data_IF_867214972773
#
_entry.id   IF_867214972773
#
_cell.length_a   1.000
_cell.length_b   1.000
_cell.length_c   1.000
_cell.angle_alpha   90.00
_cell.angle_beta   90.00
_cell.angle_gamma   90.00
#
_symmetry.space_group_name_H-M   'P 1'
#
loop_
_entity.id
_entity.type
_entity.pdbx_description
1 polymer ?
#
# COMPACT_ATOMS: atom_id res chain seq x y z
N UNK A 1 12.16 15.26 -6.77
CA UNK A 1 11.73 14.21 -6.19
C UNK A 1 10.62 14.03 -7.01
N UNK A 2 10.33 12.42 -7.39
CA UNK A 2 9.66 11.81 -8.31
C UNK A 2 8.33 11.04 -7.10
N UNK A 3 7.21 10.95 -7.32
CA UNK A 3 5.93 10.99 -6.94
C UNK A 3 5.96 9.39 -7.29
N UNK A 4 5.43 7.88 -6.93
CA UNK A 4 6.13 7.02 -7.45
C UNK A 4 3.96 6.58 -6.89
N UNK A 5 3.77 5.73 -7.09
CA UNK A 5 2.53 5.28 -6.75
C UNK A 5 2.13 3.72 -7.66
N UNK A 6 1.29 3.06 -7.41
CA UNK A 6 0.52 1.99 -8.19
C UNK A 6 -1.00 2.17 -7.77
N UNK A 7 -1.73 1.64 -8.98
CA UNK A 7 -2.80 1.53 -9.26
C UNK A 7 -3.44 0.33 -9.76
N UNK A 8 -5.14 -0.14 -9.75
CA UNK A 8 -5.56 -1.58 -10.14
C UNK A 8 -5.63 -2.65 -9.01
N UNK A 9 -5.78 -3.53 -9.24
CA UNK A 9 -5.96 -4.97 -8.29
C UNK A 9 -4.26 -4.78 -6.99
N UNK A 10 -3.41 -4.83 -7.19
CA UNK A 10 -2.58 -5.13 -6.55
C UNK A 10 -2.29 -3.77 -5.97
N UNK A 11 -3.33 -2.60 -6.19
CA UNK A 11 -3.29 -1.25 -4.87
C UNK A 11 -4.29 -1.47 -3.88
N UNK A 12 -4.86 -2.74 -4.25
CA UNK A 12 -5.78 -2.88 -3.22
C UNK A 12 -5.47 -4.61 -2.01
N UNK A 13 -4.46 -5.18 -3.09
CA UNK A 13 -4.23 -6.47 -2.01
C UNK A 13 -3.11 -6.20 -1.21
N UNK A 14 -3.18 -6.72 0.07
CA UNK A 14 -2.45 -6.68 1.14
C UNK A 14 -0.83 -6.88 0.96
N UNK A 15 -0.43 -8.28 0.22
CA UNK A 15 1.36 -8.43 -0.13
C UNK A 15 1.22 -7.51 -1.00
N UNK A 16 1.01 -6.90 -1.76
CA UNK A 16 1.24 -6.30 -2.73
C UNK A 16 1.76 -4.63 -1.67
N UNK A 17 0.68 -4.31 -0.78
CA UNK A 17 0.81 -3.43 -0.12
C UNK A 17 2.02 -3.41 0.31
N UNK A 18 2.12 -4.65 1.30
CA UNK A 18 3.60 -4.45 1.69
C UNK A 18 5.04 -4.40 1.40
N UNK A 19 4.90 -4.85 0.00
CA UNK A 19 5.74 -4.63 -0.83
C UNK A 19 5.96 -3.87 -1.21
N UNK A 20 5.11 -2.54 -1.70
CA UNK A 20 4.87 -0.69 -1.83
C UNK A 20 5.34 -0.61 -0.54
N UNK A 21 5.26 -0.33 0.32
CA UNK A 21 5.67 0.18 1.63
C UNK A 21 7.27 -0.34 2.06
N UNK A 22 7.74 -1.13 1.76
CA UNK A 22 9.37 -1.56 1.91
C UNK A 22 9.99 -1.34 0.56
N UNK A 23 9.24 -1.38 -0.13
CA UNK A 23 10.10 0.02 -1.50
C UNK A 23 10.42 0.97 -1.83
N UNK A 24 9.42 1.84 -0.70
CA UNK A 24 9.01 3.19 -0.21
C UNK A 24 8.18 3.84 -2.14
N UNK A 25 7.18 3.25 -2.23
CA UNK A 25 6.14 4.20 -3.26
C UNK A 25 5.43 5.52 -2.29
N UNK A 26 5.55 5.93 -2.61
CA UNK A 26 4.14 7.13 -1.91
C UNK A 26 2.91 7.07 -1.78
N UNK A 27 2.28 6.27 -2.65
CA UNK A 27 1.06 6.26 -2.84
C UNK A 27 0.17 4.81 -3.09
N UNK A 28 -0.94 4.21 -2.93
CA UNK A 28 -1.46 3.38 -3.57
C UNK A 28 -2.61 3.69 -4.05
N UNK A 29 -3.49 3.40 -5.28
CA UNK A 29 -4.85 3.76 -5.48
C UNK A 29 -5.80 2.55 -5.70
N UNK A 30 -6.88 2.50 -5.35
CA UNK A 30 -7.68 1.52 -5.50
C UNK A 30 -9.15 1.57 -5.23
N UNK A 31 -9.89 0.55 -5.35
CA UNK A 31 -11.23 0.69 -5.81
C UNK A 31 -12.12 1.08 -4.68
N UNK A 32 -13.09 2.03 -4.54
CA UNK A 32 -13.45 2.18 -3.41
C UNK A 32 -13.54 1.61 -2.46
N UNK A 33 -14.29 0.58 -2.42
CA UNK A 33 -14.41 -0.56 -1.41
C UNK A 33 -13.27 -1.55 -0.75
N UNK A 34 -12.61 -1.02 -1.33
CA UNK A 34 -11.05 -2.05 -1.05
C UNK A 34 -10.25 -0.30 -0.23
N UNK A 35 -10.58 0.44 -0.20
CA UNK A 35 -9.97 1.71 0.91
C UNK A 35 -9.63 1.31 2.01
N UNK A 36 -10.70 0.78 2.88
CA UNK A 36 -10.67 0.77 3.97
C UNK A 36 -9.50 -0.48 4.42
N UNK A 37 -9.59 -1.71 3.34
CA UNK A 37 -8.54 -2.63 3.56
C UNK A 37 -7.00 -2.24 3.53
N UNK A 38 -7.55 -1.56 2.59
CA UNK A 38 -5.75 -0.95 1.44
C UNK A 38 -4.81 -0.42 3.00
N UNK A 39 -5.81 1.12 3.89
CA UNK A 39 -5.33 1.57 5.07
C UNK A 39 -4.85 0.74 5.60
N UNK A 40 -5.52 -0.22 6.32
CA UNK A 40 -5.98 -1.33 7.22
C UNK A 40 -4.31 -2.19 6.84
N UNK A 41 -4.06 -2.91 5.65
CA UNK A 41 -2.57 -3.52 4.99
C UNK A 41 -1.59 -2.56 5.45
N UNK A 42 -1.60 -1.47 4.66
CA UNK A 42 -0.38 -0.02 4.95
C UNK A 42 0.13 -0.25 6.04
N UNK A 43 -1.11 0.59 7.42
CA UNK A 43 -0.63 0.11 8.48
C UNK A 43 -0.17 -0.24 9.44
N UNK A 44 -0.25 -2.23 8.91
CA UNK A 44 0.02 -2.80 9.10
C UNK A 44 1.42 -3.40 8.64
N UNK A 45 1.64 -3.18 7.51
CA UNK A 45 3.35 -2.90 7.02
C UNK A 45 4.00 -2.30 7.86
N UNK A 46 4.09 -1.22 7.83
CA UNK A 46 4.67 0.60 8.27
C UNK A 46 5.23 -0.62 10.08
N UNK A 47 4.23 -1.35 10.68
CA UNK A 47 4.45 -1.74 11.51
C UNK A 47 5.17 -2.63 11.78
N UNK A 48 5.10 -3.54 10.65
CA UNK A 48 6.19 -4.55 10.49
C UNK A 48 7.67 -4.58 10.42
N UNK A 49 7.79 -3.10 9.22
CA UNK A 49 8.82 -2.35 8.92
C UNK A 49 9.42 -1.86 9.95
N UNK A 50 9.26 -1.36 10.95
CA UNK A 50 9.64 -0.46 12.23
C UNK A 50 10.12 -1.44 12.94
N UNK A 51 10.17 -2.67 12.98
CA UNK A 51 10.41 -3.37 13.95
C UNK A 51 11.85 -4.16 13.38
#
# INVERSE_FOLDING_TARGET
>A
DLKIGVCGEHGGDPKSIEFFENNNFDYISCSPFRIPTAILAAAQAYLRKEK
#
